data_IF_733223076704
#
_entry.id   IF_733223076704
#
_cell.length_a   1.000
_cell.length_b   1.000
_cell.length_c   1.000
_cell.angle_alpha   90.00
_cell.angle_beta   90.00
_cell.angle_gamma   90.00
#
_symmetry.space_group_name_H-M   'P 1'
#
loop_
_entity.id
_entity.type
_entity.pdbx_description
1 polymer ?
#
# COMPACT_ATOMS: atom_id res chain seq x y z
N UNK A 1 -30.25 39.48 8.76
CA UNK A 1 -30.26 38.40 9.49
C UNK A 1 -30.16 37.18 8.51
N UNK A 2 -29.03 37.41 8.23
CA UNK A 2 -28.36 35.88 8.52
C UNK A 2 -28.49 34.78 7.91
N UNK A 3 -27.76 34.51 6.89
CA UNK A 3 -26.34 33.67 7.25
C UNK A 3 -27.07 32.07 6.93
N UNK A 4 -26.19 31.46 6.37
CA UNK A 4 -24.93 30.87 6.40
C UNK A 4 -24.65 30.20 4.85
N UNK A 5 -23.66 30.35 4.06
CA UNK A 5 -23.24 28.88 3.50
C UNK A 5 -22.45 27.85 4.46
N UNK A 6 -22.56 26.63 3.84
CA UNK A 6 -21.36 25.20 4.32
C UNK A 6 -21.55 24.26 3.21
N UNK A 7 -20.17 24.73 2.83
CA UNK A 7 -19.66 23.43 2.02
C UNK A 7 -18.90 22.51 3.26
N UNK A 8 -19.93 21.10 3.20
CA UNK A 8 -19.07 20.06 4.07
C UNK A 8 -17.98 18.66 2.95
N UNK A 9 -17.37 19.56 2.46
CA UNK A 9 -16.09 18.75 2.35
C UNK A 9 -15.61 17.95 3.64
N UNK A 10 -16.35 16.91 4.19
CA UNK A 10 -15.82 15.87 4.67
C UNK A 10 -14.83 15.39 3.75
N UNK A 11 -13.75 14.74 4.20
CA UNK A 11 -12.86 13.92 3.87
C UNK A 11 -13.51 12.60 3.51
N UNK A 12 -13.37 12.16 2.12
CA UNK A 12 -13.97 10.74 2.27
C UNK A 12 -13.15 9.89 2.83
N UNK A 13 -13.28 9.36 4.09
CA UNK A 13 -11.86 8.61 4.85
C UNK A 13 -12.09 7.48 3.78
N UNK A 14 -10.80 7.29 2.57
CA UNK A 14 -10.96 5.95 1.76
C UNK A 14 -10.95 4.96 3.37
N UNK A 15 -11.88 4.02 2.61
CA UNK A 15 -12.28 3.01 3.24
C UNK A 15 -11.07 1.97 3.68
N UNK A 16 -10.41 2.60 4.69
CA UNK A 16 -8.97 1.36 4.90
C UNK A 16 -9.37 -0.41 5.29
N UNK A 17 -10.46 -0.11 4.81
CA UNK A 17 -11.32 -1.99 4.69
C UNK A 17 -10.35 -2.94 4.26
N UNK A 18 -10.44 -3.75 4.78
CA UNK A 18 -9.52 -5.35 4.03
C UNK A 18 -9.81 -5.61 2.67
N UNK A 19 -9.06 -5.83 2.08
CA UNK A 19 -9.70 -6.27 0.47
C UNK A 19 -9.00 -7.66 0.02
N UNK A 20 -7.93 -8.35 1.08
CA UNK A 20 -7.59 -9.53 0.76
C UNK A 20 -6.59 -9.85 2.23
N UNK A 21 -6.78 -11.31 2.33
CA UNK A 21 -5.95 -11.75 3.12
C UNK A 21 -4.28 -11.12 2.59
N UNK A 22 -3.76 -11.07 3.79
CA UNK A 22 -2.25 -11.12 3.96
C UNK A 22 -1.50 -11.95 4.23
N UNK A 23 -1.78 -13.01 4.37
CA UNK A 23 -1.10 -14.09 5.21
C UNK A 23 -0.24 -13.59 6.69
N UNK A 24 1.34 -14.38 5.91
CA UNK A 24 2.51 -13.79 7.05
C UNK A 24 2.90 -12.61 6.27
N UNK A 25 3.24 -11.52 7.11
CA UNK A 25 3.66 -10.04 6.90
C UNK A 25 4.91 -10.54 7.29
N UNK A 26 6.24 -9.77 6.00
CA UNK A 26 7.71 -9.94 6.27
C UNK A 26 8.53 -8.25 5.31
N UNK A 27 9.48 -8.29 6.17
CA UNK A 27 9.73 -7.40 5.40
C UNK A 27 11.27 -7.69 5.33
N UNK A 28 12.47 -7.38 4.31
CA UNK A 28 13.72 -7.24 4.59
C UNK A 28 13.98 -6.08 5.15
N UNK A 29 15.60 -6.67 5.73
CA UNK A 29 16.71 -5.33 6.29
C UNK A 29 16.86 -4.44 5.81
N UNK A 30 16.72 -4.25 4.35
CA UNK A 30 17.12 -3.52 3.75
C UNK A 30 15.66 -2.18 3.87
N UNK A 31 14.41 -2.99 3.94
CA UNK A 31 12.95 -2.28 3.79
C UNK A 31 13.29 -1.16 5.52
N UNK A 32 13.57 -2.49 6.43
CA UNK A 32 12.95 -1.80 7.84
C UNK A 32 14.26 -0.81 8.07
N UNK A 33 15.40 -0.70 7.81
CA UNK A 33 16.27 0.23 7.48
C UNK A 33 16.17 1.27 7.01
N UNK A 34 15.27 1.29 5.77
CA UNK A 34 14.99 2.57 4.94
C UNK A 34 14.17 3.09 5.62
N UNK A 35 12.41 2.39 6.25
CA UNK A 35 11.49 3.33 6.89
C UNK A 35 12.11 3.63 8.08
N UNK A 36 12.99 2.93 9.18
CA UNK A 36 13.44 3.81 10.08
C UNK A 36 14.29 4.64 10.14
N UNK A 37 15.19 4.93 9.02
CA UNK A 37 15.48 6.22 8.75
C UNK A 37 14.61 7.59 8.71
N UNK A 38 13.67 7.43 8.26
CA UNK A 38 12.74 8.35 7.99
C UNK A 38 11.65 8.51 9.16
N UNK A 39 11.75 7.40 9.71
CA UNK A 39 10.34 7.49 11.43
C UNK A 39 9.29 7.38 10.84
N UNK A 40 9.13 6.73 9.51
CA UNK A 40 7.67 6.11 9.39
C UNK A 40 7.27 4.56 10.23
N UNK A 41 6.25 4.03 10.10
CA UNK A 41 5.78 2.69 10.20
C UNK A 41 5.28 1.85 9.07
N UNK A 42 6.52 0.75 9.18
CA UNK A 42 6.10 -0.34 8.03
C UNK A 42 5.23 -0.54 7.88
N UNK A 43 4.16 -0.73 8.73
CA UNK A 43 2.93 -1.58 8.81
C UNK A 43 1.60 -0.21 8.08
N UNK A 44 2.36 0.78 7.97
CA UNK A 44 1.39 1.88 7.27
C UNK A 44 1.41 1.43 5.99
N UNK A 45 2.57 0.96 5.47
CA UNK A 45 2.42 0.55 3.34
C UNK A 45 2.00 -0.49 3.25
N UNK A 46 1.96 -1.80 4.57
CA UNK A 46 1.09 -2.77 4.60
C UNK A 46 -0.54 -2.54 4.44
N UNK A 47 -0.93 -1.35 5.18
CA UNK A 47 -2.23 -0.88 5.51
C UNK A 47 -2.60 -0.11 4.65
N UNK A 48 -2.04 0.29 4.06
CA UNK A 48 -2.18 1.21 2.46
C UNK A 48 -2.26 -0.22 1.23
N UNK A 49 -1.45 -0.89 0.90
CA UNK A 49 -1.49 -2.67 0.41
C UNK A 49 -2.78 -2.97 0.59
N UNK A 50 -3.11 -3.33 1.93
CA UNK A 50 -4.39 -3.87 2.01
C UNK A 50 -5.54 -3.13 1.97
N UNK A 51 -5.89 -2.30 1.97
CA UNK A 51 -6.70 -1.23 1.42
C UNK A 51 -7.27 -1.22 0.13
N UNK A 52 -5.92 -1.93 -1.16
CA UNK A 52 -5.90 -1.58 -2.70
C UNK A 52 -5.49 -0.31 -2.73
N UNK A 53 -4.97 0.82 -1.89
CA UNK A 53 -4.02 2.12 -2.44
C UNK A 53 -2.56 1.15 -2.83
N UNK A 54 -2.79 1.17 -4.10
CA UNK A 54 -1.46 0.41 -4.89
C UNK A 54 -0.44 1.22 -5.31
N UNK A 55 -0.46 3.03 -4.52
CA UNK A 55 0.63 3.61 -4.77
C UNK A 55 1.09 4.25 -5.78
N UNK A 56 2.49 4.37 -6.08
CA UNK A 56 3.11 4.95 -7.72
C UNK A 56 3.18 3.79 -8.41
N UNK A 57 2.30 3.34 -8.90
CA UNK A 57 2.11 1.88 -9.99
C UNK A 57 1.53 2.45 -11.26
N UNK A 58 1.51 2.42 -12.16
CA UNK A 58 0.81 2.86 -13.37
C UNK A 58 -0.96 2.43 -13.80
N UNK A 59 -1.58 2.73 -14.23
CA UNK A 59 -2.97 2.78 -14.63
C UNK A 59 -3.09 1.43 -14.81
N UNK A 60 -2.63 0.83 -15.62
CA UNK A 60 -2.35 -0.63 -16.31
C UNK A 60 -2.79 -1.58 -15.06
N UNK A 61 -1.07 -1.11 -14.31
CA UNK A 61 -0.80 -2.12 -13.05
C UNK A 61 -1.67 -2.16 -11.68
N UNK A 62 -2.30 -0.79 -11.42
CA UNK A 62 -3.63 -0.89 -10.86
C UNK A 62 -4.58 -1.87 -11.24
N UNK A 63 -4.86 -1.50 -12.40
CA UNK A 63 -5.78 -2.59 -12.74
C UNK A 63 -5.82 -3.70 -12.18
N UNK A 64 -4.02 -4.27 -13.25
CA UNK A 64 -3.35 -5.56 -13.09
C UNK A 64 -4.12 -6.33 -11.45
N UNK A 65 -3.58 -5.14 -10.49
CA UNK A 65 -4.09 -5.50 -9.17
C UNK A 65 -5.65 -5.61 -8.66
N UNK A 66 -6.27 -4.39 -9.35
CA UNK A 66 -7.88 -5.00 -9.00
C UNK A 66 -8.29 -5.90 -9.13
N UNK A 67 -8.15 -6.88 -10.50
CA UNK A 67 -8.60 -7.86 -11.56
C UNK A 67 -7.58 -9.17 -10.10
N UNK A 68 -6.69 -9.32 -10.18
CA UNK A 68 -5.54 -10.33 -9.30
C UNK A 68 -6.67 -10.44 -7.95
N UNK A 69 -7.46 -9.54 -7.53
CA UNK A 69 -8.48 -9.71 -6.20
C UNK A 69 -9.41 -10.40 -6.25
N UNK A 70 -9.59 -10.72 -7.83
CA UNK A 70 -10.83 -11.99 -8.38
C UNK A 70 -9.98 -13.13 -8.84
N UNK A 71 -8.99 -13.01 -9.52
CA UNK A 71 -8.23 -13.75 -10.22
C UNK A 71 -7.32 -14.52 -9.50
N UNK A 72 -7.14 -14.29 -8.48
CA UNK A 72 -5.96 -14.92 -7.33
C UNK A 72 -4.36 -14.68 -8.02
N UNK A 73 -4.12 -13.79 -8.99
CA UNK A 73 -2.46 -13.40 -9.30
C UNK A 73 -1.98 -12.71 -8.54
N UNK A 74 -0.89 -12.93 -8.15
CA UNK A 74 0.09 -11.60 -6.79
C UNK A 74 -0.29 -10.40 -7.31
N UNK A 75 -0.17 -9.56 -5.90
CA UNK A 75 -0.54 -8.36 -6.06
C UNK A 75 0.59 -7.19 -5.86
N UNK A 76 0.73 -6.62 -6.29
CA UNK A 76 2.37 -5.37 -5.89
C UNK A 76 1.77 -3.79 -5.75
N UNK A 77 2.36 -2.86 -4.28
CA UNK A 77 1.99 -1.93 -4.01
C UNK A 77 3.69 -1.36 -4.41
N UNK A 78 3.74 -0.06 -4.97
CA UNK A 78 4.58 0.77 -4.95
C UNK A 78 4.62 1.90 -4.21
N UNK A 79 5.54 2.31 -2.93
CA UNK A 79 5.66 3.29 -2.22
C UNK A 79 7.18 4.28 -2.14
N UNK A 80 6.57 5.32 -1.63
CA UNK A 80 8.27 5.81 -1.10
C UNK A 80 8.24 5.94 0.30
N UNK A 81 9.38 6.05 0.65
CA UNK A 81 9.47 6.74 1.78
C UNK A 81 9.80 8.50 1.98
N UNK A 82 9.57 8.86 3.04
CA UNK A 82 9.83 10.56 3.00
C UNK A 82 11.35 10.81 2.55
N UNK A 83 12.32 10.34 2.29
CA UNK A 83 14.01 10.50 1.74
C UNK A 83 13.74 9.87 0.22
N UNK A 84 12.74 9.61 -0.25
CA UNK A 84 12.35 9.14 -1.75
C UNK A 84 12.93 7.60 -1.92
N UNK A 85 13.46 6.81 -0.93
CA UNK A 85 13.61 5.61 -0.92
C UNK A 85 12.59 4.71 -1.42
N UNK A 86 12.73 3.95 -2.92
CA UNK A 86 11.45 2.90 -2.75
C UNK A 86 11.69 1.41 -2.56
N UNK A 87 10.01 1.43 -2.22
CA UNK A 87 9.49 0.05 -1.73
C UNK A 87 8.72 0.00 -1.85
N UNK A 88 8.81 -1.85 -2.40
CA UNK A 88 7.80 -2.59 -2.44
C UNK A 88 7.11 -3.37 -1.71
N UNK A 89 5.94 -3.80 -1.95
CA UNK A 89 4.66 -4.57 -1.09
C UNK A 89 3.96 -5.50 -1.87
N UNK A 90 4.26 -6.90 -1.78
CA UNK A 90 4.02 -7.74 -2.78
C UNK A 90 3.27 -8.66 -1.77
N UNK A 91 2.19 -9.17 -2.24
CA UNK A 91 1.03 -10.13 -1.80
C UNK A 91 1.26 -11.45 -2.93
N UNK A 92 1.73 -12.69 -2.17
CA UNK A 92 1.76 -13.70 -3.22
C UNK A 92 0.41 -13.83 -3.64
N UNK A 93 0.35 -14.90 -4.75
CA UNK A 93 -1.03 -15.34 -5.55
C UNK A 93 -1.75 -16.04 -4.53
N UNK A 94 -1.11 -16.85 -3.90
CA UNK A 94 -2.01 -17.98 -2.80
C UNK A 94 -1.85 -17.34 -1.64
N UNK A 95 -1.76 -15.75 -1.22
CA UNK A 95 -1.90 -14.73 -0.21
C UNK A 95 -1.29 -15.24 0.92
N UNK A 96 -0.71 -16.10 0.85
CA UNK A 96 0.65 -16.91 1.97
C UNK A 96 0.95 -15.89 2.61
N UNK A 97 2.03 -14.83 1.97
CA UNK A 97 2.76 -14.21 2.29
C UNK A 97 2.59 -12.72 1.66
N UNK A 98 2.66 -11.69 2.27
CA UNK A 98 3.07 -10.32 2.30
C UNK A 98 4.40 -9.67 2.36
N UNK A 99 5.19 -9.40 1.50
CA UNK A 99 6.79 -8.51 1.88
C UNK A 99 6.84 -7.04 1.91
N UNK A 100 7.55 -6.27 2.22
CA UNK A 100 7.82 -5.39 2.05
C UNK A 100 9.76 -5.35 1.68
N UNK A 101 9.63 -4.92 0.85
CA UNK A 101 11.70 -4.77 -0.20
C UNK A 101 11.78 -3.54 -0.69
N UNK A 102 13.04 -3.33 -0.33
CA UNK A 102 13.69 -2.15 -1.41
C UNK A 102 13.31 -2.35 -3.23
N UNK A 103 13.18 -1.65 -4.08
CA UNK A 103 13.06 -1.98 -5.17
C UNK A 103 14.55 -2.78 -5.93
N UNK A 104 15.56 -2.36 -5.17
CA UNK A 104 16.76 -3.09 -5.64
C UNK A 104 17.04 -4.52 -5.32
N UNK A 105 16.25 -4.98 -4.36
CA UNK A 105 16.26 -6.22 -3.69
C UNK A 105 15.38 -7.33 -4.53
N UNK A 106 14.74 -6.79 -5.75
CA UNK A 106 13.77 -7.48 -6.65
C UNK A 106 14.78 -7.75 -7.64
#
# INVERSE_FOLDING_TARGET
MSNSNTFSGVPILKNNQPRFPLGQCAATPGAIDAVAETGEDLGSFVRRHHGGEWGDVCEEDAQANDDALTDGSRLLSVYFTKNYTKLYVITEADRSVTTVLLADEY
#
